data_IF_658904826221
#
_entry.id   IF_658904826221
#
_cell.length_a   1.000
_cell.length_b   1.000
_cell.length_c   1.000
_cell.angle_alpha   90.00
_cell.angle_beta   90.00
_cell.angle_gamma   90.00
#
_symmetry.space_group_name_H-M   'P 1'
#
loop_
_entity.id
_entity.type
_entity.pdbx_description
1 polymer ?
#
# COMPACT_ATOMS: atom_id res chain seq x y z
N UNK A 1 21.23 19.44 -29.14
CA UNK A 1 19.82 20.00 -29.10
C UNK A 1 18.93 18.72 -29.00
N UNK A 2 18.89 17.59 -27.64
CA UNK A 2 17.69 16.75 -27.79
C UNK A 2 16.48 17.24 -26.74
N UNK A 3 15.45 18.21 -27.79
CA UNK A 3 14.60 18.42 -26.83
C UNK A 3 13.36 17.03 -26.63
N UNK A 4 13.44 16.64 -25.82
CA UNK A 4 12.76 15.33 -25.35
C UNK A 4 11.68 15.71 -24.85
N UNK A 5 10.78 15.85 -25.61
CA UNK A 5 9.29 16.12 -25.09
C UNK A 5 8.82 15.18 -23.85
N UNK A 6 8.59 15.68 -22.85
CA UNK A 6 8.47 14.74 -21.39
C UNK A 6 6.84 13.88 -22.39
N UNK A 7 7.37 12.50 -22.20
CA UNK A 7 6.28 11.57 -22.48
C UNK A 7 4.83 11.96 -21.70
N UNK A 8 3.37 11.92 -21.94
CA UNK A 8 2.39 11.80 -21.47
C UNK A 8 2.63 11.00 -20.06
N UNK A 9 2.86 9.84 -20.36
CA UNK A 9 3.51 9.24 -18.80
C UNK A 9 3.68 10.00 -18.37
N UNK A 10 5.31 10.52 -18.35
CA UNK A 10 6.03 11.50 -17.63
C UNK A 10 5.15 12.90 -16.87
N UNK A 11 4.46 13.53 -17.70
CA UNK A 11 3.29 14.21 -17.07
C UNK A 11 2.66 14.26 -16.01
N UNK A 12 1.69 12.52 -16.01
CA UNK A 12 0.90 12.02 -15.38
C UNK A 12 1.70 12.09 -14.21
N UNK A 13 2.91 11.12 -14.00
CA UNK A 13 3.69 10.85 -12.96
C UNK A 13 4.11 11.99 -12.01
N UNK A 14 4.61 13.13 -13.21
CA UNK A 14 4.97 14.47 -12.63
C UNK A 14 3.40 15.08 -11.68
N UNK A 15 2.73 15.45 -12.19
CA UNK A 15 1.34 15.89 -11.57
C UNK A 15 1.08 14.83 -10.26
N UNK A 16 0.62 14.09 -10.74
CA UNK A 16 0.18 12.88 -9.44
C UNK A 16 1.52 12.93 -7.70
N UNK A 17 2.69 12.84 -8.19
CA UNK A 17 3.78 13.34 -7.20
C UNK A 17 3.30 14.96 -6.55
N UNK A 18 3.54 15.40 -7.57
CA UNK A 18 3.56 17.06 -6.81
C UNK A 18 1.25 17.16 -5.89
N UNK A 19 0.72 16.31 -6.51
CA UNK A 19 -0.59 16.47 -6.04
C UNK A 19 -0.63 15.56 -4.08
N UNK A 20 0.06 14.28 -4.36
CA UNK A 20 0.31 13.93 -3.51
C UNK A 20 1.36 14.68 -1.83
N UNK A 21 2.33 15.43 -2.59
CA UNK A 21 2.97 16.14 -1.90
C UNK A 21 2.22 17.84 -1.44
N UNK A 22 1.53 17.99 -2.03
CA UNK A 22 0.36 19.01 -1.54
C UNK A 22 -0.27 18.91 -1.38
N UNK A 23 -1.28 17.68 -1.11
CA UNK A 23 -2.74 17.34 -0.50
C UNK A 23 -2.25 15.56 0.35
N UNK A 24 -1.79 15.25 0.70
CA UNK A 24 -1.08 13.93 1.59
C UNK A 24 -2.78 13.21 1.96
N UNK A 25 -2.45 12.08 1.53
CA UNK A 25 -4.05 11.26 2.20
C UNK A 25 -3.62 11.48 3.84
N UNK A 26 -4.68 11.55 4.27
CA UNK A 26 -4.38 11.25 6.30
C UNK A 26 -3.88 10.11 6.53
N UNK A 27 -2.91 10.21 7.00
CA UNK A 27 -1.62 9.74 8.06
C UNK A 27 -0.61 8.67 6.64
N UNK A 28 -0.95 9.08 5.28
CA UNK A 28 0.38 8.24 4.43
C UNK A 28 1.28 9.70 3.73
N UNK A 29 2.24 9.21 3.77
CA UNK A 29 3.53 9.78 3.17
C UNK A 29 3.82 9.08 2.40
N UNK A 30 4.46 9.68 0.54
CA UNK A 30 4.70 9.18 -0.65
C UNK A 30 5.39 10.09 -1.10
N UNK A 31 6.78 9.74 -1.16
CA UNK A 31 8.03 10.30 -1.16
C UNK A 31 8.74 9.64 -2.36
N UNK A 32 9.18 10.50 -3.66
CA UNK A 32 9.50 9.66 -4.73
C UNK A 32 11.37 9.44 -4.32
N UNK A 33 11.74 8.42 -5.05
CA UNK A 33 13.27 8.00 -4.67
C UNK A 33 13.94 9.45 -5.28
N UNK A 34 14.72 9.65 -4.51
CA UNK A 34 15.72 10.77 -5.66
C UNK A 34 16.77 10.33 -6.82
N UNK A 35 16.71 8.86 -7.04
CA UNK A 35 17.32 8.50 -8.38
C UNK A 35 16.11 8.04 -9.33
N UNK A 36 15.15 7.78 -9.19
CA UNK A 36 13.93 7.07 -10.05
C UNK A 36 12.52 7.70 -9.17
N UNK A 37 11.72 8.64 -10.37
CA UNK A 37 10.76 9.41 -9.81
C UNK A 37 9.33 7.94 -10.14
N UNK A 38 9.99 6.43 -10.93
CA UNK A 38 8.77 6.39 -10.62
C UNK A 38 8.68 5.22 -9.26
N UNK A 39 9.45 5.14 -8.80
CA UNK A 39 9.59 4.73 -7.72
C UNK A 39 9.91 5.40 -6.16
N UNK A 40 8.52 4.73 -5.28
CA UNK A 40 7.65 6.00 -3.93
C UNK A 40 8.60 5.16 -2.85
N UNK A 41 8.71 5.55 -1.75
CA UNK A 41 9.09 4.84 -0.33
C UNK A 41 7.74 6.37 0.23
N UNK A 42 6.71 5.11 0.81
CA UNK A 42 5.65 5.47 1.49
C UNK A 42 5.77 5.04 2.88
N UNK A 43 5.44 5.75 3.75
CA UNK A 43 4.69 5.46 5.23
C UNK A 43 3.63 6.00 5.12
N UNK A 44 2.31 4.65 5.91
CA UNK A 44 1.33 4.24 6.05
C UNK A 44 0.91 4.33 7.34
N UNK A 45 0.18 4.90 8.35
CA UNK A 45 -0.28 4.77 9.85
C UNK A 45 -1.45 4.15 9.56
N UNK A 46 -1.72 2.42 10.49
CA UNK A 46 -2.54 1.71 10.34
C UNK A 46 -4.01 2.66 10.82
N UNK A 47 -5.30 2.44 10.28
CA UNK A 47 -6.23 2.59 10.79
C UNK A 47 -6.73 2.41 11.83
N UNK A 48 -7.70 3.69 12.46
CA UNK A 48 -8.22 3.88 13.84
C UNK A 48 -9.08 2.75 14.04
N UNK A 49 -9.40 2.15 15.40
CA UNK A 49 -9.88 1.38 15.70
C UNK A 49 -9.73 -0.16 14.93
N UNK A 50 -8.77 -0.60 14.33
CA UNK A 50 -8.59 -1.67 13.83
C UNK A 50 -6.86 -2.09 14.53
N UNK A 51 -6.70 -3.30 14.44
CA UNK A 51 -5.20 -4.09 15.35
C UNK A 51 -3.62 -2.95 14.49
N UNK A 52 -3.78 -2.56 13.69
CA UNK A 52 -2.75 -2.10 13.45
C UNK A 52 -3.02 -0.09 13.15
N UNK A 53 -3.98 0.10 14.47
CA UNK A 53 -3.57 1.58 15.01
C UNK A 53 -2.22 1.83 15.97
N UNK A 54 -1.93 2.99 15.52
CA UNK A 54 -0.45 2.95 16.24
C UNK A 54 0.74 3.08 15.45
N UNK A 55 0.41 1.83 14.50
CA UNK A 55 1.38 1.05 13.93
C UNK A 55 1.71 2.26 12.76
N UNK A 56 3.25 2.68 12.79
CA UNK A 56 3.95 2.94 10.91
C UNK A 56 4.26 1.86 9.95
N UNK A 57 3.80 1.75 8.75
CA UNK A 57 3.70 0.62 8.04
C UNK A 57 4.72 1.01 7.18
N UNK A 58 5.89 0.86 6.58
CA UNK A 58 6.49 1.04 5.52
C UNK A 58 6.33 0.43 3.91
N UNK A 59 6.28 0.70 2.78
CA UNK A 59 5.61 -0.01 1.51
C UNK A 59 6.35 0.63 0.41
N UNK A 60 6.42 0.03 -0.27
CA UNK A 60 6.90 0.30 -1.69
C UNK A 60 5.91 0.26 -2.45
N UNK A 61 6.42 1.23 -3.63
CA UNK A 61 5.51 1.07 -4.93
C UNK A 61 6.37 1.60 -6.31
N UNK A 62 6.12 1.35 -6.80
CA UNK A 62 6.74 1.31 -8.37
C UNK A 62 6.22 1.26 -9.67
N UNK A 63 5.83 2.34 -10.28
CA UNK A 63 5.48 2.51 -11.56
C UNK A 63 5.79 2.31 -12.76
N UNK A 64 5.20 0.95 -13.14
CA UNK A 64 5.80 0.56 -14.54
C UNK A 64 5.92 1.37 -15.48
N UNK A 65 6.71 1.02 -16.80
CA UNK A 65 6.84 1.87 -17.90
C UNK A 65 5.90 2.29 -18.50
N UNK A 66 4.93 1.31 -18.45
CA UNK A 66 3.18 1.63 -19.40
C UNK A 66 2.31 2.22 -18.44
N UNK A 67 2.47 2.85 -17.13
CA UNK A 67 1.95 3.30 -16.69
C UNK A 67 1.02 4.26 -16.92
N UNK A 68 0.18 5.20 -16.85
CA UNK A 68 -1.07 4.62 -16.27
C UNK A 68 -1.93 3.02 -16.82
N UNK A 69 -1.56 2.57 -17.82
CA UNK A 69 -1.88 1.76 -18.56
C UNK A 69 -2.17 -0.06 -17.51
N UNK A 70 -1.23 -0.04 -17.26
CA UNK A 70 -0.86 -0.71 -16.32
C UNK A 70 -0.81 -0.05 -14.50
N UNK A 71 -1.30 -1.01 -13.38
CA UNK A 71 -1.18 -0.81 -12.39
C UNK A 71 0.04 -0.62 -11.81
N UNK A 72 0.26 -0.01 -10.26
CA UNK A 72 1.38 0.41 -9.90
C UNK A 72 1.84 -0.99 -9.24
N UNK A 73 2.75 -1.35 -9.33
CA UNK A 73 3.37 -2.48 -7.74
C UNK A 73 3.32 -1.79 -6.88
N UNK A 74 3.01 -2.76 -5.74
CA UNK A 74 2.71 -2.25 -4.45
C UNK A 74 2.87 -3.41 -3.71
N UNK A 75 3.89 -2.87 -2.54
CA UNK A 75 3.98 -4.17 -1.30
C UNK A 75 4.23 -3.38 -0.01
N UNK A 76 4.44 -4.10 0.99
CA UNK A 76 4.56 -3.64 2.32
C UNK A 76 6.37 -4.10 2.75
N UNK A 77 6.74 -3.67 2.94
CA UNK A 77 7.77 -3.58 3.35
C UNK A 77 8.33 -4.05 5.24
N UNK A 78 7.37 -3.13 5.77
CA UNK A 78 6.74 -3.78 7.05
C UNK A 78 6.01 -5.12 7.18
N UNK A 79 6.85 -6.45 8.49
CA UNK A 79 5.82 -7.17 8.35
C UNK A 79 4.48 -7.25 8.95
N UNK A 80 3.53 -7.71 8.63
CA UNK A 80 2.49 -7.65 9.06
C UNK A 80 1.72 -8.36 8.62
N UNK A 81 0.44 -8.79 10.27
CA UNK A 81 -0.41 -9.56 9.76
C UNK A 81 -1.79 -10.12 9.52
N UNK A 82 -1.85 -9.99 8.13
CA UNK A 82 -3.48 -9.83 7.68
C UNK A 82 -3.26 -10.79 6.53
N UNK A 83 -4.58 -11.07 6.34
CA UNK A 83 -5.24 -12.22 5.44
C UNK A 83 -4.80 -12.04 4.08
N UNK A 84 -5.28 -11.14 3.47
CA UNK A 84 -4.85 -10.57 1.93
C UNK A 84 -3.02 -9.92 2.30
N UNK A 85 -2.39 -10.01 2.81
CA UNK A 85 -0.75 -9.67 2.58
C UNK A 85 0.09 -11.26 2.74
N UNK A 86 1.22 -11.54 2.34
CA UNK A 86 1.49 -12.26 2.45
C UNK A 86 3.27 -12.33 3.11
N UNK A 87 4.10 -13.03 3.55
CA UNK A 87 4.89 -13.04 3.86
C UNK A 87 5.97 -12.19 3.27
N UNK A 88 6.18 -11.79 1.76
CA UNK A 88 6.95 -10.77 1.39
C UNK A 88 6.00 -9.34 0.83
N UNK A 89 4.97 -9.02 2.05
CA UNK A 89 4.67 -8.12 1.73
C UNK A 89 3.94 -7.88 0.52
N UNK A 90 3.60 -9.07 -0.47
CA UNK A 90 2.60 -8.93 -1.22
C UNK A 90 1.14 -8.96 -1.22
N UNK A 91 0.29 -7.95 -1.70
CA UNK A 91 -1.33 -7.17 -1.48
C UNK A 91 -2.07 -7.96 -2.56
N UNK A 92 -2.85 -8.88 -1.98
CA UNK A 92 -4.10 -9.15 -2.63
C UNK A 92 -5.39 -8.05 -2.75
N UNK A 93 -5.45 -7.19 -3.64
CA UNK A 93 -6.27 -6.11 -3.83
C UNK A 93 -6.47 -5.87 -5.32
N UNK A 94 -7.71 -6.25 -5.72
CA UNK A 94 -8.81 -6.32 -7.47
C UNK A 94 -8.20 -5.32 -8.05
N UNK A 95 -8.01 -3.70 -7.61
CA UNK A 95 -7.74 -2.65 -8.39
C UNK A 95 -6.15 -2.62 -8.56
N UNK A 96 -5.39 -3.51 -7.81
CA UNK A 96 -4.03 -3.85 -8.24
C UNK A 96 -3.84 -4.84 -9.31
N UNK A 97 -5.03 -5.64 -10.40
CA UNK A 97 -4.80 -6.74 -10.95
C UNK A 97 -6.18 -6.39 -12.10
N UNK A 98 -7.67 -6.75 -12.05
CA UNK A 98 -7.81 -6.76 -12.76
C UNK A 98 -8.83 -5.92 -12.78
N UNK A 99 -9.50 -5.18 -11.80
CA UNK A 99 -10.08 -3.93 -11.59
C UNK A 99 -9.45 -2.63 -11.73
N UNK A 100 -8.49 -2.89 -12.16
CA UNK A 100 -7.26 -1.96 -12.77
C UNK A 100 -7.99 -0.90 -13.70
N UNK A 101 -8.28 0.75 -13.26
CA UNK A 101 -8.28 1.32 -14.33
C UNK A 101 -7.31 3.13 -14.49
N UNK A 102 -6.80 2.91 -15.93
CA UNK A 102 -6.15 4.43 -16.01
C UNK A 102 -6.27 5.45 -15.43
N UNK A 103 -7.87 5.91 -15.07
CA UNK A 103 -8.41 6.67 -14.31
C UNK A 103 -8.15 6.96 -12.90
N UNK A 104 -7.64 6.05 -12.15
CA UNK A 104 -7.58 5.89 -10.63
C UNK A 104 -5.53 6.33 -10.56
N UNK A 105 -5.45 6.45 -9.48
CA UNK A 105 -4.16 7.64 -9.31
C UNK A 105 -3.63 7.10 -7.70
N UNK A 106 -2.37 6.80 -7.74
CA UNK A 106 -1.21 6.85 -6.65
C UNK A 106 -2.45 6.93 -5.02
N UNK A 107 -2.69 8.24 -5.20
CA UNK A 107 -3.74 8.60 -3.94
C UNK A 107 -4.69 7.57 -3.86
N UNK A 108 -5.68 6.95 -4.79
CA UNK A 108 -6.77 6.37 -4.50
C UNK A 108 -6.07 4.99 -4.27
N UNK A 109 -5.17 4.42 -5.11
CA UNK A 109 -4.52 2.98 -4.73
C UNK A 109 -4.17 3.06 -3.01
N UNK A 110 -3.52 4.11 -2.81
CA UNK A 110 -2.87 4.06 -1.33
C UNK A 110 -4.00 4.41 -0.01
N UNK A 111 -4.91 4.74 -0.24
CA UNK A 111 -6.40 5.11 0.32
C UNK A 111 -6.75 3.60 0.61
N UNK A 112 -7.29 2.99 -0.82
CA UNK A 112 -7.92 1.64 -0.93
C UNK A 112 -6.78 0.28 -0.23
N UNK A 113 -5.71 0.47 -0.19
CA UNK A 113 -4.77 -0.34 0.95
C UNK A 113 -5.02 0.10 2.63
N UNK A 114 -4.85 1.09 2.34
CA UNK A 114 -5.29 1.75 3.59
C UNK A 114 -6.75 1.29 4.15
N UNK A 115 -7.47 1.24 3.89
CA UNK A 115 -9.08 0.64 3.74
C UNK A 115 -8.87 -0.91 3.83
N UNK A 116 -8.38 -1.01 3.04
CA UNK A 116 -7.90 -2.89 3.07
C UNK A 116 -7.53 -3.47 4.79
N UNK A 117 -6.68 -2.90 5.32
CA UNK A 117 -6.50 -2.88 6.75
C UNK A 117 -7.37 -2.23 7.44
N UNK A 118 -8.13 -1.77 6.99
CA UNK A 118 -9.83 -1.79 8.05
C UNK A 118 -10.54 -2.79 7.67
N UNK A 119 -10.42 -3.15 7.04
CA UNK A 119 -11.74 -4.44 6.36
C UNK A 119 -11.08 -5.46 5.72
N UNK A 120 -10.53 -6.61 6.55
CA UNK A 120 -9.97 -7.46 6.15
C UNK A 120 -10.70 -8.63 5.50
N UNK A 121 -10.56 -9.16 4.29
CA UNK A 121 -10.85 -10.22 3.24
C UNK A 121 -10.45 -11.42 3.43
N UNK A 122 -10.75 -12.62 4.40
CA UNK A 122 -10.57 -13.57 4.75
C UNK A 122 -11.02 -15.15 3.56
N UNK A 123 -11.64 -14.17 2.39
CA UNK A 123 -12.47 -15.09 1.39
C UNK A 123 -11.92 -15.18 0.56
N UNK A 124 -10.82 -13.94 0.09
CA UNK A 124 -9.44 -14.33 -0.88
C UNK A 124 -8.59 -13.83 -0.74
N UNK A 125 -8.11 -14.68 0.41
CA UNK A 125 -6.72 -14.52 0.96
C UNK A 125 -5.35 -14.66 0.35
N UNK A 126 -4.06 -14.33 0.10
CA UNK A 126 -2.87 -14.38 0.19
C UNK A 126 -2.32 -15.30 1.13
N UNK A 127 -2.20 -15.08 2.59
CA UNK A 127 -1.88 -15.56 3.68
C UNK A 127 -3.12 -16.75 4.09
N UNK A 128 -2.84 -18.08 3.47
CA UNK A 128 -3.90 -19.09 3.64
C UNK A 128 -4.06 -19.50 5.60
N UNK A 129 -2.80 -19.28 6.10
CA UNK A 129 -3.16 -19.27 7.20
C UNK A 129 -3.35 -18.73 8.30
N UNK A 130 -2.90 -17.39 7.94
CA UNK A 130 -4.02 -16.07 8.38
C UNK A 130 -5.05 -15.59 8.58
N UNK A 131 -5.78 -16.16 7.19
CA UNK A 131 -7.02 -16.36 6.69
C UNK A 131 -7.65 -17.29 7.64
N UNK A 132 -7.21 -18.72 8.01
CA UNK A 132 -8.07 -19.91 8.47
C UNK A 132 -8.14 -19.15 10.11
N UNK A 133 -6.96 -18.63 10.67
CA UNK A 133 -7.21 -17.93 11.92
C UNK A 133 -8.51 -17.00 12.26
N UNK A 134 -9.01 -16.03 11.31
CA UNK A 134 -9.50 -14.95 11.00
C UNK A 134 -10.81 -15.14 10.93
N UNK A 135 -11.11 -16.63 10.18
CA UNK A 135 -12.41 -17.73 10.42
C UNK A 135 -12.72 -17.73 11.54
N UNK A 136 -12.24 -18.61 12.31
CA UNK A 136 -11.83 -19.62 12.80
C UNK A 136 -12.50 -19.23 14.58
N UNK A 137 -11.23 -17.78 14.99
CA UNK A 137 -10.89 -17.33 15.89
C UNK A 137 -10.52 -15.85 15.94
N UNK A 138 -11.76 -15.09 15.15
CA UNK A 138 -11.40 -13.40 14.72
C UNK A 138 -10.47 -12.71 16.02
N UNK A 139 -11.22 -12.84 17.30
CA UNK A 139 -10.30 -12.77 19.19
C UNK A 139 -8.98 -12.58 18.86
N UNK A 140 -8.89 -14.07 18.63
CA UNK A 140 -7.10 -14.09 18.77
C UNK A 140 -6.45 -13.75 17.36
N UNK A 141 -7.01 -13.84 15.94
CA UNK A 141 -6.32 -13.13 14.71
C UNK A 141 -5.81 -11.47 14.87
N UNK A 142 -7.03 -10.79 15.36
CA UNK A 142 -6.84 -8.94 16.04
C UNK A 142 -6.08 -8.96 17.37
N UNK A 143 -5.72 -10.22 18.04
CA UNK A 143 -4.85 -9.88 19.36
C UNK A 143 -3.44 -10.03 18.80
N UNK A 144 -3.05 -10.62 17.98
CA UNK A 144 -2.19 -11.29 17.17
C UNK A 144 -1.27 -10.24 16.32
N UNK A 145 -2.57 -9.77 15.50
CA UNK A 145 -2.06 -8.64 14.03
C UNK A 145 -2.34 -7.61 15.59
N UNK A 146 -2.28 -6.92 16.67
CA UNK A 146 -1.98 -6.02 17.28
C UNK A 146 -0.82 -5.94 17.96
N UNK A 147 -0.12 -7.40 18.32
CA UNK A 147 1.10 -8.03 18.50
C UNK A 147 2.37 -7.23 17.79
N UNK A 148 1.82 -7.98 16.28
CA UNK A 148 2.24 -7.79 15.59
C UNK A 148 2.77 -6.29 14.62
N UNK A 149 1.69 -5.58 15.04
CA UNK A 149 1.91 -4.00 14.81
C UNK A 149 2.75 -3.45 15.92
N UNK A 150 2.73 -3.45 17.16
CA UNK A 150 3.40 -3.65 18.49
C UNK A 150 5.41 -3.69 18.25
N UNK A 151 5.51 -4.75 17.21
CA UNK A 151 6.46 -5.57 17.51
C UNK A 151 7.33 -5.01 15.86
N UNK A 152 6.61 -4.48 14.99
CA UNK A 152 7.19 -4.09 13.63
C UNK A 152 7.05 -2.78 12.71
N UNK A 153 5.94 -2.67 13.57
CA UNK A 153 5.70 -1.35 12.68
C UNK A 153 5.57 -0.18 13.76
N UNK A 154 5.62 -0.20 14.76
CA UNK A 154 6.19 0.99 15.97
C UNK A 154 7.88 1.22 15.70
N UNK A 155 7.88 2.53 15.36
CA UNK A 155 9.74 3.03 15.13
C UNK A 155 10.15 3.26 16.44
N UNK A 156 11.05 2.13 17.08
CA UNK A 156 11.96 2.72 18.26
C UNK A 156 12.61 3.87 18.49
N UNK A 157 12.36 4.68 19.67
CA UNK A 157 12.70 6.03 19.28
C UNK A 157 13.93 5.88 19.79
#
# INVERSE_FOLDING_TARGET
MVNTMASGTTRRILVETKNLSKDPPPGISAIPDENNCRYFHIVMAGPKSSPYEGGLFKLEMFLPENYPLSPPNVRFLTKIYHPNIDKLGRICLDILKDQWSPALQMRTVLLSIQALLSSPNPDDPLANDVATMWKTDEAQAIMTAGEWTRRYAVIDE
#
